data_IF_579420198673
#
_entry.id   IF_579420198673
#
_cell.length_a   1.000
_cell.length_b   1.000
_cell.length_c   1.000
_cell.angle_alpha   90.00
_cell.angle_beta   90.00
_cell.angle_gamma   90.00
#
_symmetry.space_group_name_H-M   'P 1'
#
loop_
_entity.id
_entity.type
_entity.pdbx_description
1 polymer ?
#
# COMPACT_ATOMS: atom_id res chain seq x y z
N UNK A 1 -52.39 21.77 -17.39
CA UNK A 1 -53.01 22.76 -16.52
C UNK A 1 -52.64 23.05 -15.57
N UNK A 2 -52.57 24.71 -15.79
CA UNK A 2 -52.29 25.61 -14.16
C UNK A 2 -51.15 24.57 -13.06
N UNK A 3 -51.01 25.44 -11.82
CA UNK A 3 -50.37 26.45 -11.74
C UNK A 3 -49.19 26.52 -10.90
N UNK A 4 -47.88 27.03 -11.02
CA UNK A 4 -46.81 27.69 -10.07
C UNK A 4 -48.08 28.13 -8.48
N UNK A 5 -47.64 28.09 -7.36
CA UNK A 5 -47.43 28.94 -6.32
C UNK A 5 -46.03 28.98 -5.67
N UNK A 6 -44.91 29.93 -5.63
CA UNK A 6 -43.89 30.00 -4.64
C UNK A 6 -44.27 30.90 -3.91
N UNK A 7 -43.77 30.29 -2.65
CA UNK A 7 -43.13 31.80 -1.62
C UNK A 7 -43.03 31.72 0.06
N UNK A 8 -42.41 31.95 0.04
CA UNK A 8 -41.66 32.69 1.49
C UNK A 8 -41.51 31.79 2.44
N UNK A 9 -40.53 31.71 3.50
CA UNK A 9 -40.23 31.85 4.70
C UNK A 9 -38.78 31.63 5.26
N UNK A 10 -37.83 33.09 4.70
CA UNK A 10 -36.91 33.45 5.92
C UNK A 10 -36.81 33.44 7.59
N UNK A 11 -36.29 32.87 8.25
CA UNK A 11 -36.31 33.53 9.36
C UNK A 11 -34.33 33.47 10.17
N UNK A 12 -33.58 34.30 9.75
CA UNK A 12 -32.95 34.19 11.26
C UNK A 12 -32.08 33.40 11.68
N UNK A 13 -30.91 33.60 11.32
CA UNK A 13 -29.81 33.16 12.55
C UNK A 13 -28.54 33.99 12.48
N UNK A 14 -28.93 34.50 14.02
CA UNK A 14 -27.88 35.29 14.52
C UNK A 14 -26.45 34.67 14.75
N UNK A 15 -25.22 34.97 14.65
CA UNK A 15 -23.61 34.32 14.79
C UNK A 15 -23.34 35.58 15.95
N UNK A 16 -23.27 34.59 17.18
CA UNK A 16 -22.28 35.57 18.02
C UNK A 16 -21.21 34.65 18.14
N UNK A 17 -20.62 36.34 18.34
CA UNK A 17 -19.01 36.65 18.53
C UNK A 17 -18.68 36.27 20.14
N UNK A 18 -17.82 35.73 19.89
CA UNK A 18 -16.65 35.62 21.39
C UNK A 18 -15.27 35.57 21.00
N UNK A 19 -15.04 37.16 21.30
CA UNK A 19 -13.54 37.40 21.29
C UNK A 19 -12.91 37.30 22.72
N UNK A 20 -11.14 36.41 22.36
CA UNK A 20 -10.53 36.39 23.82
C UNK A 20 -9.46 36.42 23.02
N UNK A 21 -8.72 37.70 24.42
CA UNK A 21 -7.72 38.14 23.39
C UNK A 21 -6.47 37.41 24.48
N UNK A 22 -5.62 37.07 23.79
CA UNK A 22 -3.84 37.02 24.71
C UNK A 22 -3.66 36.96 25.83
N UNK A 23 -2.49 36.11 26.29
CA UNK A 23 -1.18 36.26 27.43
C UNK A 23 -0.03 35.78 26.52
N UNK A 24 1.27 36.49 26.42
CA UNK A 24 2.53 36.26 25.84
C UNK A 24 2.90 35.44 27.03
N UNK A 25 3.72 34.70 26.85
CA UNK A 25 4.78 33.80 27.94
C UNK A 25 6.16 33.51 26.90
N UNK A 26 7.24 34.63 27.65
CA UNK A 26 8.69 34.13 26.85
C UNK A 26 9.54 33.33 27.78
N UNK A 27 9.79 32.14 27.29
CA UNK A 27 11.05 31.30 27.59
C UNK A 27 12.47 31.18 26.83
N UNK A 28 13.19 31.97 26.69
CA UNK A 28 14.95 31.67 26.41
C UNK A 28 14.83 30.62 26.48
N UNK A 29 15.56 29.82 25.40
CA UNK A 29 16.69 29.24 25.31
C UNK A 29 18.05 29.54 24.67
N UNK A 30 19.18 29.88 24.93
CA UNK A 30 20.32 30.02 23.58
C UNK A 30 21.00 28.76 23.39
N UNK A 31 21.49 28.24 21.92
CA UNK A 31 22.83 27.49 22.09
C UNK A 31 23.36 28.30 20.60
N UNK A 32 24.92 28.62 20.62
CA UNK A 32 26.24 28.30 19.78
C UNK A 32 25.82 27.69 18.59
N UNK A 33 26.55 27.99 17.47
CA UNK A 33 27.40 27.50 17.31
C UNK A 33 28.43 28.94 16.21
N UNK A 34 29.49 28.93 16.48
CA UNK A 34 30.72 30.11 15.62
C UNK A 34 31.68 28.81 14.77
N UNK A 35 31.36 28.99 13.44
CA UNK A 35 32.70 28.60 13.01
C UNK A 35 32.82 28.94 11.45
N UNK A 36 33.45 30.48 11.31
CA UNK A 36 34.45 30.68 10.46
C UNK A 36 34.62 30.08 9.02
N UNK A 37 35.13 31.00 7.73
CA UNK A 37 35.70 31.13 6.35
C UNK A 37 34.72 30.69 4.94
N UNK A 38 35.02 31.40 4.22
CA UNK A 38 36.08 32.45 3.50
C UNK A 38 35.53 33.53 2.92
N UNK A 39 36.12 34.65 2.71
CA UNK A 39 35.50 35.43 1.46
C UNK A 39 36.72 35.71 0.13
N UNK A 40 36.44 36.13 -0.81
CA UNK A 40 36.76 36.42 -1.67
C UNK A 40 36.06 37.94 -2.39
N UNK A 41 36.73 39.28 -2.17
CA UNK A 41 36.70 40.14 -3.37
C UNK A 41 35.56 40.52 -4.20
N UNK A 42 34.85 41.51 -4.12
CA UNK A 42 35.56 42.95 -5.28
C UNK A 42 34.44 43.88 -4.82
N UNK A 43 34.85 45.43 -4.19
CA UNK A 43 34.99 46.50 -5.09
C UNK A 43 33.55 47.02 -4.56
N UNK A 44 33.09 48.24 -4.41
CA UNK A 44 34.15 49.59 -4.42
C UNK A 44 33.30 50.22 -3.45
N UNK A 45 33.55 51.22 -2.45
CA UNK A 45 34.58 52.30 -2.13
C UNK A 45 33.87 53.18 -3.05
N UNK A 46 32.70 54.88 -2.41
CA UNK A 46 33.40 55.72 -1.50
C UNK A 46 32.66 56.60 -1.63
N UNK A 47 31.94 57.19 -0.50
CA UNK A 47 31.20 58.57 -0.08
C UNK A 47 32.59 59.64 -0.16
N UNK A 48 32.80 60.87 0.14
CA UNK A 48 31.23 61.63 0.51
C UNK A 48 31.28 63.33 0.54
N UNK A 49 30.71 64.09 1.20
CA UNK A 49 30.25 65.28 1.55
C UNK A 49 30.36 66.31 0.78
N UNK A 50 29.80 67.33 0.46
CA UNK A 50 29.49 68.95 0.77
C UNK A 50 30.46 69.74 1.29
N UNK A 51 30.17 70.59 0.33
CA UNK A 51 30.41 72.00 0.26
C UNK A 51 32.27 72.53 1.00
N UNK A 52 32.86 73.74 0.54
CA UNK A 52 33.19 74.75 1.00
C UNK A 52 33.53 75.80 -0.33
N UNK A 53 32.95 77.36 -0.67
CA UNK A 53 33.02 78.68 -0.80
C UNK A 53 34.75 79.03 -1.28
N UNK A 54 34.76 80.21 -2.11
CA UNK A 54 33.79 81.34 -2.14
C UNK A 54 34.15 82.03 -4.01
N UNK A 55 34.06 83.15 -4.29
CA UNK A 55 33.64 83.71 -5.53
C UNK A 55 35.28 84.09 -6.42
N UNK A 56 34.35 84.61 -7.33
CA UNK A 56 35.28 85.85 -8.28
C UNK A 56 35.15 85.65 -9.91
N UNK A 57 34.01 86.44 -10.72
CA UNK A 57 34.31 87.47 -11.64
C UNK A 57 34.71 86.82 -12.78
N UNK A 58 33.75 87.24 -14.15
CA UNK A 58 34.51 87.55 -15.38
C UNK A 58 33.61 86.80 -16.20
N UNK A 59 33.57 87.53 -17.47
CA UNK A 59 32.98 87.65 -18.85
C UNK A 59 32.76 86.90 -19.67
N UNK A 60 31.66 86.80 -20.64
CA UNK A 60 31.73 87.10 -21.89
C UNK A 60 31.65 85.40 -22.70
N UNK A 61 30.79 85.09 -23.11
CA UNK A 61 30.25 84.76 -24.70
C UNK A 61 29.28 84.39 -24.68
N UNK A 62 28.24 85.52 -25.54
CA UNK A 62 26.73 84.81 -26.69
C UNK A 62 26.52 83.63 -27.20
N UNK A 63 25.47 83.43 -26.88
CA UNK A 63 25.26 82.61 -28.03
C UNK A 63 25.33 81.06 -27.48
N UNK A 64 23.87 80.67 -26.81
CA UNK A 64 23.59 78.68 -27.47
C UNK A 64 21.84 78.80 -27.13
N UNK A 65 21.00 79.39 -27.70
CA UNK A 65 19.69 78.93 -27.69
C UNK A 65 18.99 77.96 -26.54
N UNK A 66 18.52 78.60 -25.50
CA UNK A 66 17.29 78.03 -24.99
C UNK A 66 16.48 77.40 -25.91
N UNK A 67 16.34 75.83 -26.02
CA UNK A 67 15.41 75.41 -26.09
C UNK A 67 15.42 73.93 -25.33
N UNK A 68 14.85 74.36 -23.97
CA UNK A 68 14.61 74.09 -22.74
C UNK A 68 12.97 73.34 -23.13
N UNK A 69 12.92 72.16 -24.22
CA UNK A 69 11.91 71.27 -24.34
C UNK A 69 11.70 70.44 -22.92
N UNK A 70 11.35 71.13 -21.63
CA UNK A 70 10.89 69.82 -20.54
C UNK A 70 10.02 69.02 -21.58
N UNK A 71 10.14 67.71 -21.58
CA UNK A 71 9.48 66.85 -22.00
C UNK A 71 8.33 66.52 -20.79
N UNK A 72 6.93 67.21 -22.03
CA UNK A 72 5.38 67.24 -20.86
C UNK A 72 5.22 65.81 -20.50
N UNK A 73 5.45 65.65 -19.33
CA UNK A 73 5.08 64.24 -18.51
C UNK A 73 3.44 64.24 -19.02
N UNK A 74 3.56 63.17 -19.41
CA UNK A 74 2.13 62.59 -19.69
C UNK A 74 1.69 62.95 -18.63
N UNK A 75 0.10 63.09 -18.27
CA UNK A 75 -0.40 62.90 -17.02
C UNK A 75 -1.76 61.95 -17.23
N UNK A 76 -0.73 60.83 -16.68
CA UNK A 76 -1.96 59.78 -16.75
C UNK A 76 -3.18 59.79 -16.30
N UNK A 77 -3.99 59.46 -16.96
CA UNK A 77 -5.07 59.99 -16.34
C UNK A 77 -5.31 59.01 -14.79
N UNK A 78 -5.75 59.29 -13.73
CA UNK A 78 -5.53 58.43 -13.18
C UNK A 78 -7.02 57.87 -12.74
N UNK A 79 -7.76 57.18 -13.88
CA UNK A 79 -8.95 56.47 -14.25
C UNK A 79 -8.62 54.92 -13.76
N UNK A 80 -8.97 54.39 -12.47
CA UNK A 80 -8.84 53.42 -12.01
C UNK A 80 -9.49 52.27 -13.48
N UNK A 81 -8.94 51.33 -14.27
CA UNK A 81 -8.97 50.44 -15.28
C UNK A 81 -9.66 49.39 -14.01
N UNK A 82 -11.20 49.74 -13.93
CA UNK A 82 -12.19 48.73 -13.38
C UNK A 82 -12.13 47.62 -13.87
N UNK A 83 -12.09 47.32 -15.39
CA UNK A 83 -11.97 46.43 -16.53
C UNK A 83 -10.79 45.41 -16.01
N UNK A 84 -9.43 46.12 -15.99
CA UNK A 84 -8.34 45.03 -16.23
C UNK A 84 -8.28 44.72 -14.20
N UNK A 85 -8.73 45.60 -13.20
CA UNK A 85 -8.95 45.14 -11.90
C UNK A 85 -10.02 43.77 -11.72
N UNK A 86 -11.36 43.61 -12.41
CA UNK A 86 -12.10 42.78 -12.30
C UNK A 86 -11.78 41.50 -12.81
N UNK A 87 -10.35 41.43 -14.10
CA UNK A 87 -10.25 40.33 -14.58
C UNK A 87 -9.52 39.93 -13.57
N UNK A 88 -8.75 40.56 -12.73
CA UNK A 88 -7.54 39.76 -12.21
C UNK A 88 -8.20 39.42 -10.28
N UNK A 89 -9.38 40.01 -10.01
CA UNK A 89 -10.27 39.43 -9.26
C UNK A 89 -10.91 38.45 -9.53
N UNK A 90 -11.42 37.42 -10.71
CA UNK A 90 -12.26 36.78 -11.23
C UNK A 90 -10.36 35.33 -11.22
N UNK A 91 -9.58 35.71 -11.95
CA UNK A 91 -8.29 34.77 -12.06
C UNK A 91 -7.71 34.13 -10.70
N UNK A 92 -8.15 35.04 -9.69
CA UNK A 92 -7.28 35.07 -8.29
C UNK A 92 -8.66 33.95 -7.96
N UNK A 93 -9.41 34.24 -7.74
CA UNK A 93 -10.93 33.49 -7.14
C UNK A 93 -10.84 32.02 -7.91
N UNK A 94 -10.54 31.81 -9.36
CA UNK A 94 -10.56 30.78 -10.02
C UNK A 94 -8.62 29.57 -9.19
N UNK A 95 -8.04 30.69 -9.06
CA UNK A 95 -6.75 29.80 -9.06
C UNK A 95 -7.11 28.93 -7.08
N UNK A 96 -7.75 29.93 -6.31
CA UNK A 96 -7.82 29.51 -5.35
C UNK A 96 -8.58 27.99 -5.55
N UNK A 97 -10.14 28.47 -6.23
CA UNK A 97 -10.61 27.28 -6.32
C UNK A 97 -9.68 26.05 -7.05
N UNK A 98 -9.61 26.03 -8.05
CA UNK A 98 -8.66 25.20 -8.50
C UNK A 98 -7.23 24.38 -7.19
N UNK A 99 -6.88 25.54 -6.58
CA UNK A 99 -6.03 25.11 -5.55
C UNK A 99 -6.79 23.95 -4.65
N UNK A 100 -7.55 24.37 -3.96
CA UNK A 100 -8.41 23.88 -2.90
C UNK A 100 -9.21 22.37 -3.37
N UNK A 101 -9.61 22.43 -5.17
CA UNK A 101 -9.79 21.39 -5.78
C UNK A 101 -8.71 20.36 -6.00
N UNK A 102 -7.55 20.61 -5.96
CA UNK A 102 -6.15 19.75 -6.57
C UNK A 102 -6.03 19.54 -5.24
N UNK A 103 -6.14 20.12 -3.88
CA UNK A 103 -5.76 19.26 -2.20
C UNK A 103 -7.01 18.23 -2.54
N UNK A 104 -8.27 18.65 -2.03
CA UNK A 104 -9.40 17.44 -1.77
C UNK A 104 -9.18 16.59 -2.80
N UNK A 105 -8.76 16.29 -4.17
CA UNK A 105 -8.57 15.89 -5.07
C UNK A 105 -7.61 14.56 -4.83
N UNK A 106 -6.39 15.15 -4.20
CA UNK A 106 -4.82 14.82 -3.58
C UNK A 106 -5.28 14.05 -3.14
N UNK A 107 -6.01 14.41 -1.65
CA UNK A 107 -6.13 14.06 -0.36
C UNK A 107 -7.43 12.31 -0.90
N UNK A 108 -8.22 12.79 -1.67
CA UNK A 108 -8.87 11.61 -2.00
C UNK A 108 -8.35 10.19 -2.39
N UNK A 109 -7.07 10.90 -3.48
CA UNK A 109 -6.61 10.14 -4.06
C UNK A 109 -5.26 8.75 -3.08
N UNK A 110 -4.85 9.89 -2.06
CA UNK A 110 -3.89 9.46 -1.12
C UNK A 110 -4.58 8.36 0.10
N UNK A 111 -6.12 8.76 0.16
CA UNK A 111 -6.53 7.95 1.14
C UNK A 111 -7.24 6.72 0.67
N UNK A 112 -7.74 6.89 -0.89
CA UNK A 112 -7.97 5.58 -1.93
C UNK A 112 -6.76 4.90 -1.58
N UNK A 113 -5.33 5.07 -1.75
CA UNK A 113 -4.08 4.35 -1.82
C UNK A 113 -3.89 3.30 -0.03
N UNK A 114 -4.00 4.59 0.50
CA UNK A 114 -3.70 4.10 1.87
C UNK A 114 -4.73 2.71 2.47
N UNK A 115 -6.41 3.28 1.97
CA UNK A 115 -6.99 2.03 2.45
C UNK A 115 -6.95 0.31 1.43
N UNK A 116 -6.91 0.73 0.36
CA UNK A 116 -6.26 -0.71 -0.20
C UNK A 116 -5.32 -1.63 0.64
N UNK A 117 -4.11 -0.57 0.76
CA UNK A 117 -3.43 -1.16 2.25
C UNK A 117 -3.78 -2.10 3.13
N UNK A 118 -4.78 -1.66 3.71
CA UNK A 118 -5.43 -2.07 4.95
C UNK A 118 -6.37 -2.94 4.43
N UNK A 119 -6.74 -3.75 3.53
CA UNK A 119 -7.67 -4.97 3.38
C UNK A 119 -7.50 -6.24 3.03
N UNK A 120 -7.29 -6.49 4.40
CA UNK A 120 -7.05 -8.51 4.58
C UNK A 120 -8.17 -9.24 3.77
N UNK A 121 -7.76 -10.00 3.09
CA UNK A 121 -8.70 -10.87 1.87
C UNK A 121 -8.25 -11.85 2.64
N UNK A 122 -9.55 -12.78 2.56
CA UNK A 122 -9.28 -13.95 3.10
C UNK A 122 -8.86 -14.87 1.73
N UNK A 123 -7.97 -15.91 1.73
CA UNK A 123 -7.66 -16.43 0.10
C UNK A 123 -6.97 -17.98 0.61
N UNK A 124 -7.46 -18.62 -0.46
CA UNK A 124 -6.84 -19.73 -0.08
C UNK A 124 -6.10 -20.42 -0.93
N UNK A 125 -4.82 -21.69 -0.54
CA UNK A 125 -3.92 -21.70 -1.54
C UNK A 125 -3.83 -21.93 -2.34
N UNK A 126 -4.76 -22.11 -3.19
CA UNK A 126 -4.67 -22.12 -5.12
C UNK A 126 -4.85 -20.59 -5.53
N UNK A 127 -6.16 -20.27 -4.83
CA UNK A 127 -6.01 -18.36 -4.94
C UNK A 127 -4.72 -17.82 -4.75
N UNK A 128 -4.26 -18.23 -3.65
CA UNK A 128 -2.80 -17.18 -3.05
C UNK A 128 -2.04 -17.59 -4.55
N UNK A 129 -1.59 -18.62 -5.05
CA UNK A 129 -0.55 -19.29 -5.87
C UNK A 129 -0.65 -18.34 -7.10
N UNK A 130 -2.24 -18.73 -7.57
CA UNK A 130 -2.43 -17.76 -8.65
C UNK A 130 -2.14 -16.47 -8.49
N UNK A 131 -2.55 -16.04 -7.68
CA UNK A 131 -3.15 -14.35 -7.62
C UNK A 131 -1.52 -14.38 -7.60
N UNK A 132 -0.35 -14.87 -6.96
CA UNK A 132 0.87 -14.45 -6.77
C UNK A 132 1.47 -14.33 -8.39
N UNK A 133 1.15 -15.58 -9.54
CA UNK A 133 1.69 -15.91 -10.63
C UNK A 133 1.46 -14.55 -11.30
N UNK A 134 0.33 -14.03 -10.85
CA UNK A 134 -0.29 -12.57 -11.93
C UNK A 134 -0.07 -11.68 -11.16
N UNK A 135 0.61 -11.40 -10.14
CA UNK A 135 0.82 -9.99 -9.55
C UNK A 135 1.60 -10.11 -8.07
N UNK A 136 3.05 -10.11 -8.21
CA UNK A 136 3.62 -10.17 -6.80
C UNK A 136 3.70 -8.84 -6.09
N UNK A 137 2.25 -9.17 -5.76
CA UNK A 137 1.92 -7.98 -4.96
C UNK A 137 2.63 -8.26 -3.07
N UNK A 138 3.31 -6.87 -2.48
CA UNK A 138 3.49 -7.11 -1.11
C UNK A 138 2.72 -7.17 -0.02
N UNK A 139 0.90 -7.27 -0.36
CA UNK A 139 0.21 -6.79 0.43
C UNK A 139 -0.04 -8.47 1.47
N UNK A 140 -0.52 -7.78 2.84
CA UNK A 140 -0.66 -9.05 3.56
C UNK A 140 -2.02 -9.41 3.26
N UNK A 141 -2.11 -10.55 3.28
CA UNK A 141 -3.50 -11.43 3.25
C UNK A 141 -3.77 -12.23 4.30
N UNK A 142 -4.98 -13.11 4.39
CA UNK A 142 -5.16 -14.02 5.13
C UNK A 142 -5.62 -15.21 4.75
N UNK A 143 -4.42 -16.43 4.79
CA UNK A 143 -4.47 -17.49 3.85
C UNK A 143 -5.26 -18.58 4.44
N UNK A 144 -6.43 -19.00 4.05
CA UNK A 144 -7.55 -19.84 4.68
C UNK A 144 -7.22 -21.28 4.69
N UNK A 145 -7.40 -22.37 4.82
CA UNK A 145 -7.22 -23.81 5.06
C UNK A 145 -7.07 -24.44 6.19
N UNK A 146 -6.95 -26.15 5.39
CA UNK A 146 -6.75 -27.18 6.27
C UNK A 146 -5.53 -27.03 6.88
N UNK A 147 -4.74 -27.52 8.22
CA UNK A 147 -4.05 -27.71 8.17
C UNK A 147 -3.96 -29.41 7.98
N UNK A 148 -2.38 -29.98 7.44
CA UNK A 148 -1.99 -30.97 6.97
C UNK A 148 -1.93 -32.14 8.05
N UNK A 149 -1.98 -33.49 8.38
CA UNK A 149 -1.85 -34.13 9.40
C UNK A 149 -0.32 -34.55 9.03
N UNK A 150 0.29 -34.95 10.25
CA UNK A 150 2.20 -35.00 10.40
C UNK A 150 2.88 -33.39 9.76
N UNK A 151 2.08 -32.32 9.56
CA UNK A 151 3.31 -31.47 8.59
C UNK A 151 3.67 -30.84 9.68
N UNK A 152 3.53 -30.88 10.83
CA UNK A 152 3.87 -29.63 11.80
C UNK A 152 5.08 -30.30 12.02
N UNK A 153 6.19 -28.89 11.88
CA UNK A 153 7.77 -29.19 12.08
C UNK A 153 7.97 -28.27 12.65
N UNK A 154 8.83 -28.76 14.03
CA UNK A 154 9.01 -27.57 14.82
C UNK A 154 10.91 -27.58 14.74
N UNK A 155 11.68 -26.47 14.31
CA UNK A 155 13.35 -26.62 14.24
C UNK A 155 13.57 -26.75 15.85
N UNK A 156 14.28 -27.21 16.45
CA UNK A 156 14.59 -27.43 17.39
C UNK A 156 15.82 -26.33 18.09
N UNK A 157 16.05 -25.63 17.38
CA UNK A 157 17.37 -24.62 16.95
C UNK A 157 16.69 -23.00 16.88
N UNK A 158 15.28 -22.78 16.45
CA UNK A 158 14.83 -21.63 16.43
C UNK A 158 13.14 -21.65 16.72
N UNK A 159 12.53 -20.39 17.32
CA UNK A 159 11.18 -20.55 17.35
C UNK A 159 10.27 -20.69 15.93
N UNK A 160 10.72 -21.06 15.55
CA UNK A 160 9.94 -21.28 13.70
C UNK A 160 9.44 -22.82 14.13
N UNK A 161 8.09 -22.51 13.99
CA UNK A 161 7.37 -23.87 13.31
C UNK A 161 7.00 -23.67 11.88
N UNK A 162 7.14 -24.84 11.05
CA UNK A 162 6.64 -25.10 9.83
C UNK A 162 5.61 -25.94 9.96
N UNK A 163 4.62 -25.45 8.87
CA UNK A 163 3.49 -26.51 8.68
C UNK A 163 3.00 -26.33 7.16
N UNK A 164 1.97 -27.09 6.86
CA UNK A 164 1.55 -26.99 5.56
C UNK A 164 -0.10 -27.01 5.90
N UNK A 165 -0.20 -25.97 4.71
CA UNK A 165 -2.19 -25.70 4.51
C UNK A 165 -2.61 -26.11 3.43
N UNK A 166 -3.84 -26.91 3.26
CA UNK A 166 -4.24 -27.50 2.06
C UNK A 166 -6.01 -26.51 2.42
N UNK A 167 -6.23 -26.32 0.56
CA UNK A 167 -7.63 -26.35 0.02
C UNK A 167 -7.96 -27.70 -0.55
N UNK A 168 -7.32 -29.58 -0.04
CA UNK A 168 -7.42 -30.00 -0.57
C UNK A 168 -6.57 -30.19 -2.24
N UNK A 169 -6.56 -29.28 -3.38
CA UNK A 169 -5.85 -29.40 -4.46
C UNK A 169 -4.67 -29.03 -4.28
N UNK A 170 -4.08 -27.86 -3.87
CA UNK A 170 -3.11 -27.21 -3.33
C UNK A 170 -2.33 -27.13 -2.39
N UNK A 171 -0.79 -27.31 -1.76
CA UNK A 171 -0.47 -27.22 -0.81
C UNK A 171 0.58 -26.19 -0.49
N UNK A 172 0.74 -25.51 0.36
CA UNK A 172 1.73 -24.41 0.63
C UNK A 172 2.27 -24.69 1.86
N UNK A 173 3.48 -24.47 1.75
CA UNK A 173 4.25 -24.35 3.23
C UNK A 173 3.89 -22.69 3.79
N UNK A 174 3.60 -22.73 5.13
CA UNK A 174 3.36 -22.15 6.07
C UNK A 174 4.72 -22.26 7.05
N UNK A 175 5.53 -21.15 7.27
CA UNK A 175 6.91 -20.50 8.25
C UNK A 175 5.91 -19.61 9.18
N UNK A 176 5.61 -19.84 10.39
CA UNK A 176 5.59 -19.03 11.57
C UNK A 176 6.56 -18.92 12.78
N UNK A 177 7.07 -17.56 12.74
CA UNK A 177 7.88 -17.76 13.68
C UNK A 177 6.91 -17.52 15.46
N UNK A 178 6.92 -17.93 16.64
CA UNK A 178 6.50 -18.39 17.74
C UNK A 178 6.08 -19.18 18.06
N UNK A 179 4.70 -19.00 19.16
CA UNK A 179 4.16 -20.06 19.89
C UNK A 179 2.66 -20.48 18.80
N UNK A 180 2.54 -21.71 18.38
CA UNK A 180 0.46 -21.88 17.84
C UNK A 180 -0.28 -21.60 19.12
N UNK A 181 -1.23 -21.31 18.95
CA UNK A 181 -2.15 -21.26 19.39
C UNK A 181 -2.30 -22.54 19.97
N UNK A 182 -3.18 -22.90 21.34
CA UNK A 182 -3.68 -24.19 21.81
C UNK A 182 -4.48 -24.98 21.17
N UNK A 183 -5.03 -24.14 20.39
CA UNK A 183 -6.75 -24.62 19.39
C UNK A 183 -6.15 -25.05 18.29
N UNK A 184 -4.92 -25.10 18.06
CA UNK A 184 -4.11 -25.12 16.49
C UNK A 184 -3.89 -26.60 16.81
N UNK A 185 -4.75 -27.32 15.88
CA UNK A 185 -4.64 -28.81 15.42
C UNK A 185 -4.42 -29.48 14.03
N UNK A 186 -3.27 -30.06 13.70
CA UNK A 186 -3.67 -30.99 12.70
C UNK A 186 -5.05 -31.27 11.92
N UNK A 187 -5.76 -31.26 10.77
CA UNK A 187 -6.83 -31.74 10.12
C UNK A 187 -7.60 -30.51 10.04
N UNK A 188 -7.76 -29.46 11.23
CA UNK A 188 -8.50 -28.75 11.54
C UNK A 188 -8.22 -27.12 10.68
N UNK A 189 -9.53 -26.25 10.60
CA UNK A 189 -9.40 -25.06 9.73
C UNK A 189 -8.52 -24.19 10.44
N UNK A 190 -7.88 -23.56 9.99
CA UNK A 190 -7.04 -22.37 10.56
C UNK A 190 -7.24 -21.35 9.14
N UNK A 191 -6.77 -19.96 9.29
CA UNK A 191 -6.71 -18.71 9.08
C UNK A 191 -5.14 -18.11 9.74
N UNK A 192 -4.19 -18.16 8.93
CA UNK A 192 -2.94 -17.61 9.08
C UNK A 192 -3.05 -15.93 8.37
N UNK A 193 -2.21 -15.30 8.87
CA UNK A 193 -1.93 -13.69 8.28
C UNK A 193 -0.87 -13.79 7.56
N UNK A 194 -0.38 -13.28 7.01
CA UNK A 194 0.90 -12.97 6.49
C UNK A 194 1.27 -12.84 5.08
N UNK A 195 2.63 -13.14 4.56
CA UNK A 195 3.24 -12.75 3.28
C UNK A 195 3.63 -13.86 2.24
N UNK A 196 3.18 -14.18 1.00
CA UNK A 196 4.11 -14.80 0.34
C UNK A 196 5.58 -14.17 -0.10
N UNK A 197 6.38 -15.14 -0.05
CA UNK A 197 7.69 -15.14 -0.39
C UNK A 197 8.19 -16.40 -1.30
N UNK A 198 9.00 -15.72 -2.37
CA UNK A 198 9.59 -16.74 -3.10
C UNK A 198 10.20 -17.68 -2.03
N UNK A 199 10.79 -18.34 -2.29
CA UNK A 199 12.05 -19.40 -1.73
C UNK A 199 13.41 -18.91 -2.23
N UNK A 200 14.02 -18.65 -1.58
CA UNK A 200 15.53 -17.70 -1.82
C UNK A 200 16.29 -19.18 -2.45
N UNK A 201 16.68 -18.91 -3.83
CA UNK A 201 17.44 -19.72 -4.27
C UNK A 201 18.49 -19.57 -3.55
N UNK A 202 19.06 -20.25 -1.89
CA UNK A 202 19.97 -20.77 -1.40
C UNK A 202 20.51 -22.21 -2.39
N UNK A 203 21.43 -22.04 -3.22
CA UNK A 203 22.55 -22.70 -3.59
C UNK A 203 21.64 -24.29 -3.05
N UNK A 204 21.48 -24.91 -4.36
CA UNK A 204 21.52 -26.64 -4.35
C UNK A 204 23.18 -27.39 -3.67
N UNK A 205 23.66 -26.41 -3.43
CA UNK A 205 24.98 -27.50 -3.41
C UNK A 205 25.37 -27.09 -1.69
N UNK A 206 25.41 -27.76 -1.01
CA UNK A 206 25.72 -27.73 0.40
C UNK A 206 24.51 -28.26 1.64
N UNK A 207 23.68 -29.65 0.98
CA UNK A 207 23.12 -30.46 2.53
C UNK A 207 23.11 -31.47 1.51
N UNK A 208 23.78 -31.89 0.90
CA UNK A 208 23.93 -33.59 0.17
C UNK A 208 24.63 -34.07 1.80
N UNK A 209 24.63 -33.98 2.78
CA UNK A 209 25.14 -35.11 3.96
C UNK A 209 24.23 -34.57 5.32
N UNK A 210 23.84 -35.20 5.76
CA UNK A 210 23.60 -35.98 7.16
C UNK A 210 21.90 -36.28 7.01
N UNK A 211 21.97 -38.37 6.24
CA UNK A 211 21.06 -39.27 6.85
C UNK A 211 21.17 -38.95 8.28
N UNK A 212 19.82 -39.23 9.13
CA UNK A 212 19.73 -39.36 10.49
C UNK A 212 18.73 -39.37 11.53
N UNK A 213 17.54 -39.55 10.84
CA UNK A 213 16.18 -39.80 11.51
C UNK A 213 15.17 -40.89 11.27
N UNK A 214 15.79 -42.09 10.48
CA UNK A 214 14.75 -42.93 10.08
C UNK A 214 14.50 -43.72 11.51
N UNK A 215 13.65 -43.37 12.19
CA UNK A 215 12.78 -43.92 13.07
C UNK A 215 11.59 -43.53 13.69
N UNK A 216 10.30 -42.92 12.56
CA UNK A 216 9.13 -42.91 13.37
C UNK A 216 8.11 -43.07 12.28
N UNK A 217 7.13 -44.32 12.38
CA UNK A 217 6.21 -44.66 12.03
C UNK A 217 5.61 -44.25 10.59
N UNK A 218 5.24 -45.84 10.30
CA UNK A 218 4.94 -45.73 8.73
C UNK A 218 3.72 -45.49 8.72
N UNK A 219 2.90 -45.00 9.57
CA UNK A 219 1.55 -43.98 9.08
C UNK A 219 2.35 -42.95 8.62
N UNK A 220 3.59 -42.18 8.35
CA UNK A 220 3.61 -40.87 8.14
C UNK A 220 3.98 -40.98 7.04
N UNK A 221 4.08 -42.06 6.27
CA UNK A 221 4.70 -41.80 4.50
C UNK A 221 3.98 -40.59 3.46
N UNK A 222 2.28 -40.60 3.63
CA UNK A 222 1.27 -39.81 3.10
C UNK A 222 1.50 -38.20 3.76
N UNK A 223 1.98 -37.70 4.83
CA UNK A 223 1.88 -36.78 5.26
C UNK A 223 3.34 -36.06 4.85
N UNK A 224 4.53 -37.26 4.90
CA UNK A 224 5.69 -36.60 4.22
C UNK A 224 5.92 -36.07 3.27
N UNK A 225 5.60 -36.81 2.18
CA UNK A 225 5.30 -36.72 0.71
C UNK A 225 4.64 -35.29 0.29
N UNK A 226 3.46 -35.22 0.78
CA UNK A 226 3.00 -33.39 0.80
C UNK A 226 3.71 -32.50 1.40
N UNK A 227 4.39 -32.81 1.99
CA UNK A 227 5.26 -31.73 2.89
C UNK A 227 6.46 -31.63 1.98
N UNK A 228 6.83 -32.07 1.11
CA UNK A 228 8.13 -32.33 0.34
C UNK A 228 7.27 -31.44 -1.22
N UNK A 229 6.21 -31.76 -1.41
CA UNK A 229 5.57 -31.46 -2.84
C UNK A 229 4.72 -29.97 -1.88
N UNK A 230 4.97 -29.39 -0.95
CA UNK A 230 4.59 -28.01 -0.50
C UNK A 230 6.05 -27.47 -1.00
N UNK A 231 7.21 -28.12 -0.43
CA UNK A 231 8.39 -27.58 -0.32
C UNK A 231 9.29 -27.64 -1.86
N UNK A 232 8.72 -28.20 -2.56
CA UNK A 232 8.93 -27.90 -4.25
C UNK A 232 8.01 -27.06 -4.86
N UNK A 233 7.08 -25.78 -4.63
CA UNK A 233 6.59 -25.02 -4.78
C UNK A 233 7.44 -24.19 -4.66
N UNK A 234 7.03 -23.01 -5.96
CA UNK A 234 8.03 -21.79 -5.94
C UNK A 234 8.55 -20.85 -4.98
N UNK A 235 7.21 -20.49 -4.07
CA UNK A 235 6.80 -19.57 -2.99
C UNK A 235 6.47 -19.99 -1.44
N UNK A 236 6.71 -20.11 -0.38
CA UNK A 236 6.19 -20.29 0.97
C UNK A 236 5.63 -19.17 1.55
N UNK A 237 4.84 -19.07 2.41
CA UNK A 237 4.31 -18.09 3.14
C UNK A 237 4.50 -18.16 4.75
N UNK A 238 5.20 -16.73 4.40
CA UNK A 238 5.60 -16.44 5.94
C UNK A 238 4.60 -15.11 6.94
N UNK A 239 4.41 -16.02 7.69
CA UNK A 239 2.65 -16.29 8.98
C UNK A 239 3.60 -15.00 9.89
N UNK A 240 2.47 -14.15 9.76
CA UNK A 240 3.32 -12.72 11.06
C UNK A 240 2.17 -13.36 12.39
N UNK A 241 0.65 -14.43 12.49
CA UNK A 241 -0.05 -14.90 12.84
C UNK A 241 -0.63 -15.63 12.59
N UNK A 242 -1.28 -16.84 13.21
CA UNK A 242 -1.77 -18.15 13.31
C UNK A 242 -3.31 -17.74 14.07
N UNK A 243 -4.74 -17.32 13.61
CA UNK A 243 -5.81 -17.93 13.94
C UNK A 243 -6.28 -19.17 13.89
N UNK A 244 -6.35 -19.72 15.14
CA UNK A 244 -6.92 -21.08 14.84
C UNK A 244 -8.34 -21.43 15.67
N UNK A 245 -9.41 -21.36 15.36
CA UNK A 245 -10.46 -21.55 15.55
C UNK A 245 -11.18 -22.88 15.35
N UNK A 246 -11.49 -23.60 16.20
CA UNK A 246 -11.85 -25.16 16.21
C UNK A 246 -13.56 -25.01 15.25
N UNK A 247 -14.13 -23.46 15.51
CA UNK A 247 -15.84 -23.43 14.90
C UNK A 247 -15.50 -23.85 13.68
N UNK A 248 -16.30 -24.66 12.73
CA UNK A 248 -16.69 -24.61 11.25
C UNK A 248 -17.08 -23.76 10.96
N UNK A 249 -18.40 -22.46 11.90
CA UNK A 249 -19.09 -21.73 11.72
C UNK A 249 -17.90 -20.42 12.01
N UNK A 250 -16.72 -20.32 11.75
CA UNK A 250 -15.57 -19.56 11.97
C UNK A 250 -14.54 -19.19 11.10
N UNK A 251 -14.63 -20.53 9.74
CA UNK A 251 -13.92 -20.33 8.12
C UNK A 251 -15.02 -19.34 7.70
N UNK A 252 -13.73 -18.27 6.98
CA UNK A 252 -14.83 -17.29 5.98
C UNK A 252 -15.32 -18.02 4.56
N UNK A 253 -16.35 -17.40 5.11
CA UNK A 253 -17.33 -18.27 3.59
C UNK A 253 -16.50 -18.02 2.15
N UNK A 254 -15.71 -17.47 1.60
CA UNK A 254 -15.13 -17.59 0.72
C UNK A 254 -14.13 -18.91 0.54
N UNK A 255 -13.67 -19.35 2.10
CA UNK A 255 -12.74 -20.24 1.74
C UNK A 255 -13.85 -21.40 2.15
N UNK A 256 -14.59 -21.58 2.48
CA UNK A 256 -15.36 -22.63 2.61
C UNK A 256 -16.26 -22.80 1.82
N UNK A 257 -16.41 -22.12 0.70
CA UNK A 257 -17.04 -22.62 -0.65
C UNK A 257 -15.95 -22.92 -1.80
N UNK A 258 -14.81 -23.02 -1.18
CA UNK A 258 -13.87 -23.16 -2.47
C UNK A 258 -12.84 -24.46 -2.08
N UNK A 259 -13.29 -24.86 -0.48
CA UNK A 259 -12.75 -26.00 -0.15
C UNK A 259 -14.20 -27.49 -0.10
N UNK A 260 -15.37 -26.87 -0.26
CA UNK A 260 -16.43 -27.56 -0.44
C UNK A 260 -16.61 -27.95 -2.01
N UNK A 261 -16.39 -27.01 -3.00
CA UNK A 261 -15.78 -27.06 -4.63
C UNK A 261 -14.55 -28.14 -4.51
N UNK A 262 -13.77 -28.14 -4.21
CA UNK A 262 -12.57 -29.13 -3.98
C UNK A 262 -12.94 -30.30 -3.61
N UNK A 263 -13.62 -30.34 -2.99
CA UNK A 263 -14.09 -32.33 -2.39
C UNK A 263 -15.14 -32.76 -3.01
N UNK A 264 -15.91 -31.70 -3.63
CA UNK A 264 -16.97 -32.25 -4.88
C UNK A 264 -16.17 -32.64 -5.94
N UNK A 265 -15.19 -32.35 -6.86
CA UNK A 265 -14.02 -32.69 -7.05
C UNK A 265 -13.35 -33.57 -7.29
N UNK A 266 -13.11 -33.95 -6.32
CA UNK A 266 -11.81 -35.01 -5.90
C UNK A 266 -13.40 -36.35 -5.86
N UNK A 267 -13.96 -35.86 -5.08
CA UNK A 267 -15.15 -37.67 -4.96
C UNK A 267 -15.85 -37.64 -6.57
N UNK A 268 -16.17 -36.73 -7.06
CA UNK A 268 -16.32 -37.67 -8.84
C UNK A 268 -15.42 -37.59 -9.29
N UNK A 269 -14.34 -37.40 -9.55
CA UNK A 269 -13.12 -37.55 -10.13
C UNK A 269 -12.22 -39.37 -9.51
N UNK A 270 -13.17 -39.47 -8.28
CA UNK A 270 -13.09 -40.95 -7.82
C UNK A 270 -13.94 -41.86 -8.04
N UNK A 271 -15.43 -41.13 -8.33
CA UNK A 271 -15.96 -42.24 -8.92
C UNK A 271 -16.40 -42.15 -10.50
N UNK A 272 -15.16 -41.43 -11.23
CA UNK A 272 -15.08 -41.51 -12.63
C UNK A 272 -14.35 -42.69 -12.86
N UNK A 273 -13.05 -42.59 -12.10
CA UNK A 273 -11.98 -43.12 -11.75
C UNK A 273 -12.13 -45.19 -11.44
N UNK A 274 -13.59 -44.74 -10.84
CA UNK A 274 -14.07 -46.54 -10.52
C UNK A 274 -14.67 -47.13 -11.32
N UNK A 275 -16.06 -46.10 -12.05
CA UNK A 275 -16.81 -46.59 -13.16
C UNK A 275 -15.69 -47.21 -14.23
N UNK A 276 -14.37 -46.15 -14.77
CA UNK A 276 -13.88 -46.81 -15.77
C UNK A 276 -12.86 -48.10 -15.55
N UNK A 277 -12.68 -48.50 -13.85
CA UNK A 277 -11.80 -49.56 -14.08
C UNK A 277 -13.43 -51.02 -13.80
N UNK A 278 -14.32 -50.67 -13.66
CA UNK A 278 -15.24 -51.80 -13.29
C UNK A 278 -15.76 -51.82 -15.32
N UNK A 279 -15.53 -51.73 -15.96
CA UNK A 279 -16.03 -51.87 -17.53
C UNK A 279 -14.87 -52.76 -18.27
N UNK A 280 -13.71 -52.56 -17.84
CA UNK A 280 -13.06 -53.78 -18.18
C UNK A 280 -12.93 -54.87 -18.03
N UNK A 281 -13.20 -55.16 -17.27
CA UNK A 281 -13.26 -56.68 -16.69
C UNK A 281 -14.63 -57.92 -17.58
N UNK A 282 -15.46 -57.55 -18.23
CA UNK A 282 -16.59 -58.23 -19.05
C UNK A 282 -16.79 -58.76 -19.92
N UNK A 283 -15.19 -58.75 -20.95
CA UNK A 283 -15.50 -59.06 -22.58
C UNK A 283 -14.14 -60.33 -22.66
N UNK A 284 -13.76 -61.41 -21.87
CA UNK A 284 -12.54 -61.97 -22.15
C UNK A 284 -12.85 -63.25 -22.08
N UNK A 285 -14.57 -63.64 -21.61
CA UNK A 285 -14.83 -65.00 -21.04
C UNK A 285 -15.57 -66.22 -22.27
N UNK A 286 -15.64 -65.74 -23.55
CA UNK A 286 -16.62 -66.74 -24.20
C UNK A 286 -15.54 -67.14 -25.69
N UNK A 287 -15.31 -68.24 -25.41
CA UNK A 287 -13.91 -68.65 -26.69
C UNK A 287 -13.92 -70.57 -26.07
N UNK A 288 -14.01 -71.38 -25.96
CA UNK A 288 -14.23 -72.90 -25.93
C UNK A 288 -15.31 -73.30 -25.95
N UNK A 289 -15.86 -74.03 -27.01
CA UNK A 289 -16.64 -74.92 -27.40
C UNK A 289 -16.56 -75.54 -28.66
N UNK A 290 -16.43 -76.67 -29.14
CA UNK A 290 -16.70 -78.02 -30.52
C UNK A 290 -15.00 -77.91 -31.14
N UNK A 291 -14.51 -79.07 -31.20
CA UNK A 291 -14.50 -80.14 -31.59
C UNK A 291 -14.43 -81.28 -30.95
#
# INVERSE_FOLDING_TARGET
MYSRVASHLLRRLRPAATTTTTFLRHHNYPNSFSTTTTTTTFFSKSHPIFSLYPPGHYNLSPNLRFFSTRPARPVRPNRPDIGARARQLQTRRLWTYALTFSCIAGFIVIVLNQFQDQLVFYVTPTDALAKYSQNPSKSKFRLGGLVLEGSLTQIPSSPEMEFVITDLMTDILVKYEGSLPDLFREGHSVVVEGFIRPFPEKEKDEDVSREGSSSSSSIHGKAFMVSEKARSGECYFKATEVLAKHDEKYMPPEVATAIEKNKKVLIQEQQQQQESEGKGAGDGAVGTAKV
#
